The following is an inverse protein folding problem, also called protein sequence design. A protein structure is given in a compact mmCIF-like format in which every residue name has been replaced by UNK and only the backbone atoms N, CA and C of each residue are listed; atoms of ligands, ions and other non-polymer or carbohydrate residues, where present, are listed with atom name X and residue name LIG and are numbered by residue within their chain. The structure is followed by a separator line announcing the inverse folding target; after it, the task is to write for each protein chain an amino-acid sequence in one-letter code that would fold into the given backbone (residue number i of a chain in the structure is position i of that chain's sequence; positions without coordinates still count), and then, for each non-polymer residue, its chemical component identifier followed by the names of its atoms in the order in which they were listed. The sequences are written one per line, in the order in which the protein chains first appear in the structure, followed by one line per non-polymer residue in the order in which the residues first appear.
data_IF_688977194390
#
_entry.id   IF_688977194390
#
_cell.length_a   1.000
_cell.length_b   1.000
_cell.length_c   1.000
_cell.angle_alpha   90.00
_cell.angle_beta   90.00
_cell.angle_gamma   90.00
#
_symmetry.space_group_name_H-M   'P 1'
#
loop_
_entity.id
_entity.type
_entity.pdbx_description
1 polymer ?
#
# COMPACT_ATOMS: atom_id res chain seq x y z
N UNK A 1 -4.65 6.98 13.45
CA UNK A 1 -4.55 7.64 11.70
C UNK A 1 -5.73 8.16 11.22
N UNK A 2 -5.63 9.54 10.40
CA UNK A 2 -7.01 9.55 10.00
C UNK A 2 -6.64 9.64 8.32
N UNK A 3 -7.56 8.83 7.55
CA UNK A 3 -7.84 9.02 6.43
C UNK A 3 -7.95 10.17 5.34
N UNK A 4 -7.04 10.68 4.52
CA UNK A 4 -7.45 11.82 4.21
C UNK A 4 -7.70 11.48 3.00
N UNK A 5 -6.52 10.94 1.98
CA UNK A 5 -7.50 10.83 0.51
C UNK A 5 -6.51 10.03 -0.19
N UNK A 6 -7.38 9.53 -1.08
CA UNK A 6 -6.88 8.02 -2.02
C UNK A 6 -6.47 9.00 -3.53
N UNK A 7 -5.65 8.76 -4.13
CA UNK A 7 -5.50 9.23 -5.04
C UNK A 7 -5.16 8.29 -5.91
N UNK A 8 -5.45 8.23 -7.55
CA UNK A 8 -4.83 7.40 -8.60
C UNK A 8 -3.50 8.48 -9.34
N UNK A 9 -2.30 7.46 -8.91
CA UNK A 9 -1.27 8.27 -9.53
C UNK A 9 -1.01 8.09 -11.14
N UNK A 10 -0.73 6.58 -11.16
CA UNK A 10 -1.15 6.50 -12.99
C UNK A 10 -2.22 5.36 -12.90
N UNK A 11 -2.47 5.58 -14.33
CA UNK A 11 -3.76 4.89 -14.57
C UNK A 11 -3.11 3.32 -15.77
N UNK A 12 -4.31 2.40 -15.60
CA UNK A 12 -4.16 1.58 -16.51
C UNK A 12 -4.04 2.19 -18.45
N UNK A 13 -4.45 3.34 -18.70
CA UNK A 13 -4.83 4.00 -19.53
C UNK A 13 -2.83 4.07 -20.09
N UNK A 14 -1.83 4.49 -18.91
CA UNK A 14 -0.47 4.85 -18.90
C UNK A 14 0.17 3.78 -19.36
N UNK A 15 -0.37 2.28 -18.95
CA UNK A 15 0.34 1.46 -18.75
C UNK A 15 -0.87 0.21 -18.81
N UNK A 16 -0.28 -0.76 -19.75
CA UNK A 16 -1.86 -1.62 -19.94
C UNK A 16 -2.27 -2.73 -18.75
N UNK A 17 -1.35 -3.38 -18.45
CA UNK A 17 -1.58 -4.02 -17.02
C UNK A 17 -0.89 -3.37 -15.57
N UNK A 18 -0.59 -2.17 -15.06
CA UNK A 18 -0.72 -2.01 -13.69
C UNK A 18 -0.98 -0.31 -13.74
N UNK A 19 -1.47 0.19 -12.70
CA UNK A 19 -1.65 1.22 -12.19
C UNK A 19 -1.42 1.16 -10.86
N UNK A 20 -0.85 2.53 -9.90
CA UNK A 20 -0.44 3.33 -8.79
C UNK A 20 -1.38 3.83 -8.25
N UNK A 21 -1.70 3.36 -7.03
CA UNK A 21 -2.60 4.17 -6.23
C UNK A 21 -1.79 4.51 -4.47
N UNK A 22 -2.61 6.11 -4.51
CA UNK A 22 -1.86 6.49 -3.37
C UNK A 22 -3.00 6.24 -2.04
N UNK A 23 -2.64 5.98 -0.98
CA UNK A 23 -3.79 6.21 0.50
C UNK A 23 -2.66 6.96 1.50
N UNK A 24 -3.36 7.73 1.65
CA UNK A 24 -2.92 9.31 2.24
C UNK A 24 -3.26 9.36 3.69
N UNK A 25 -2.42 9.25 4.98
CA UNK A 25 -2.88 8.94 5.91
C UNK A 25 -2.02 10.69 7.32
N UNK A 26 -2.61 10.77 7.88
CA UNK A 26 -1.83 11.52 8.80
C UNK A 26 -1.86 10.99 10.43
N UNK A 27 -0.98 11.34 10.89
CA UNK A 27 -0.68 10.91 12.37
C UNK A 27 -1.21 11.24 12.83
N UNK A 28 -2.25 10.86 14.04
CA UNK A 28 -2.95 11.64 15.12
C UNK A 28 -2.23 11.87 16.38
N UNK A 29 -1.21 10.60 16.73
CA UNK A 29 -0.42 10.42 17.60
C UNK A 29 1.28 10.44 17.25
N UNK A 30 1.77 10.91 18.87
CA UNK A 30 3.32 10.64 18.38
C UNK A 30 3.85 9.19 18.36
N UNK A 31 3.02 8.28 18.93
CA UNK A 31 3.50 7.04 19.07
C UNK A 31 2.67 6.28 17.80
N UNK A 32 1.92 6.75 16.96
CA UNK A 32 1.48 5.94 15.50
C UNK A 32 3.01 6.56 14.29
N UNK A 33 3.16 7.58 14.69
CA UNK A 33 4.21 8.10 14.23
C UNK A 33 5.73 7.17 14.54
N UNK A 34 6.10 7.18 15.61
CA UNK A 34 6.81 5.97 16.09
C UNK A 34 6.89 4.98 15.43
N UNK A 35 5.57 4.15 15.53
CA UNK A 35 5.73 2.76 15.06
C UNK A 35 5.88 2.54 13.63
N UNK A 36 5.48 3.43 12.68
CA UNK A 36 5.56 3.65 11.03
C UNK A 36 7.11 3.91 10.70
N UNK A 37 7.76 4.51 11.90
CA UNK A 37 9.20 4.94 11.57
C UNK A 37 9.97 3.78 12.05
N UNK A 38 9.42 3.26 13.48
CA UNK A 38 10.32 1.61 13.60
C UNK A 38 10.03 0.66 12.24
N UNK A 39 9.04 0.50 11.85
CA UNK A 39 8.74 -0.62 10.63
C UNK A 39 9.50 0.09 9.28
N UNK A 40 9.29 0.97 9.64
CA UNK A 40 10.22 1.28 7.99
C UNK A 40 11.98 1.24 8.15
N UNK A 41 12.49 1.76 9.41
CA UNK A 41 13.76 1.84 9.55
C UNK A 41 14.12 0.22 9.72
N UNK A 42 13.27 -0.31 10.25
CA UNK A 42 13.70 -2.10 10.36
C UNK A 42 14.47 -2.47 8.92
N UNK A 43 14.23 -2.27 7.49
CA UNK A 43 14.03 -3.21 6.44
C UNK A 43 13.48 -4.20 6.48
N UNK A 44 12.52 -4.91 7.57
CA UNK A 44 11.85 -6.48 7.31
C UNK A 44 11.04 -6.37 6.79
N UNK A 45 10.70 -7.37 5.68
CA UNK A 45 9.56 -7.25 4.44
C UNK A 45 8.48 -7.54 5.59
N UNK A 46 9.02 -8.70 6.63
CA UNK A 46 7.70 -9.45 7.75
C UNK A 46 7.47 -8.13 8.38
N UNK A 47 7.88 -6.99 8.99
CA UNK A 47 7.33 -6.18 9.72
C UNK A 47 6.43 -5.31 8.90
N UNK A 48 7.09 -5.06 7.74
CA UNK A 48 5.99 -4.08 6.59
C UNK A 48 4.61 -4.87 6.42
N UNK A 49 4.67 -5.99 6.18
CA UNK A 49 3.32 -6.56 5.88
C UNK A 49 2.46 -7.17 6.96
N UNK A 50 3.17 -6.95 8.17
CA UNK A 50 2.20 -7.01 9.16
C UNK A 50 1.73 -5.96 9.75
N UNK A 51 1.96 -4.42 9.87
CA UNK A 51 1.92 -3.09 9.55
C UNK A 51 1.00 -2.82 9.16
N UNK A 52 0.80 -3.26 7.34
CA UNK A 52 0.57 -2.69 6.37
C UNK A 52 -1.29 -3.43 6.71
N UNK A 53 -0.99 -4.78 6.86
CA UNK A 53 -2.37 -5.61 7.34
C UNK A 53 -2.72 -5.53 8.06
N UNK A 54 -2.83 -4.74 9.25
CA UNK A 54 -3.05 -4.04 10.15
C UNK A 54 -4.03 -2.91 10.27
N UNK A 55 -3.80 -2.21 9.28
CA UNK A 55 -4.38 -0.90 8.30
C UNK A 55 -5.20 -1.25 7.29
N UNK A 56 -5.73 -2.52 7.29
CA UNK A 56 -6.44 -3.37 6.28
C UNK A 56 -5.81 -3.59 5.17
N UNK A 57 -4.20 -3.67 4.56
CA UNK A 57 -3.77 -3.74 3.02
C UNK A 57 -3.40 -5.13 3.09
N UNK A 58 -3.52 -5.99 2.75
CA UNK A 58 -3.38 -7.21 2.66
C UNK A 58 -2.86 -7.47 1.30
N UNK A 59 -1.98 -8.32 0.97
CA UNK A 59 -1.78 -8.72 -0.17
C UNK A 59 -2.71 -9.81 -0.83
N UNK A 60 -3.12 -9.67 -2.07
CA UNK A 60 -4.46 -10.41 -2.27
C UNK A 60 -3.35 -11.91 -2.59
N UNK A 61 -4.14 -13.26 -2.29
CA UNK A 61 -3.47 -14.39 -2.71
C UNK A 61 -3.58 -14.61 -3.88
N UNK A 62 -2.88 -15.14 -4.64
CA UNK A 62 -2.72 -15.47 -6.02
C UNK A 62 -3.56 -16.65 -6.05
N UNK A 63 -4.69 -16.41 -6.69
CA UNK A 63 -5.28 -17.80 -7.18
C UNK A 63 -4.84 -18.85 -7.53
N UNK A 64 -4.87 -20.29 -7.33
CA UNK A 64 -4.36 -21.22 -7.88
C UNK A 64 -4.50 -21.32 -9.34
N UNK A 65 -5.67 -20.58 -10.00
CA UNK A 65 -6.13 -20.89 -11.19
C UNK A 65 -5.91 -19.30 -11.90
N UNK A 66 -5.34 -18.98 -12.23
CA UNK A 66 -5.78 -17.84 -13.52
C UNK A 66 -6.88 -17.35 -13.90
N UNK A 67 -7.79 -16.52 -13.49
CA UNK A 67 -9.15 -15.79 -14.04
C UNK A 67 -8.29 -14.68 -14.97
N UNK A 68 -8.95 -14.55 -16.08
CA UNK A 68 -8.29 -13.15 -17.12
C UNK A 68 -8.94 -12.32 -16.23
N UNK A 69 -8.11 -11.44 -16.40
CA UNK A 69 -8.51 -9.65 -15.76
C UNK A 69 -8.85 -9.82 -14.38
N UNK A 70 -8.19 -10.65 -13.67
CA UNK A 70 -7.74 -10.99 -11.82
C UNK A 70 -7.00 -9.54 -12.07
N UNK A 71 -7.75 -8.78 -10.92
CA UNK A 71 -6.46 -7.55 -10.35
C UNK A 71 -6.07 -8.42 -9.09
N UNK A 72 -4.62 -8.39 -8.66
CA UNK A 72 -4.26 -8.25 -7.61
C UNK A 72 -3.31 -7.15 -7.21
N UNK A 73 -2.97 -6.80 -5.69
CA UNK A 73 -2.53 -5.77 -5.33
C UNK A 73 -1.36 -6.34 -4.62
N UNK A 74 0.11 -5.31 -4.40
CA UNK A 74 0.69 -5.25 -3.55
C UNK A 74 1.01 -3.92 -2.95
N UNK A 75 1.18 -3.95 -1.70
CA UNK A 75 1.75 -2.94 -1.11
C UNK A 75 2.95 -2.50 -0.74
N UNK A 76 3.04 -0.98 -0.18
CA UNK A 76 4.41 -0.48 0.25
C UNK A 76 4.27 0.76 1.09
N UNK A 77 4.79 1.69 1.68
CA UNK A 77 4.55 2.62 2.10
C UNK A 77 5.97 3.23 2.58
N UNK A 78 5.65 4.93 2.57
CA UNK A 78 6.54 5.51 2.95
C UNK A 78 6.21 6.94 4.11
N UNK A 79 6.97 7.58 4.50
CA UNK A 79 6.80 8.73 5.65
C UNK A 79 7.09 9.54 5.07
N UNK A 80 5.95 10.60 4.54
CA UNK A 80 6.53 11.89 4.39
C UNK A 80 5.46 12.89 5.52
N UNK A 81 6.57 13.78 5.98
CA UNK A 81 6.48 14.41 7.35
C UNK A 81 5.50 13.98 8.10
N UNK A 82 4.02 14.72 8.03
CA UNK A 82 3.79 13.96 9.16
C UNK A 82 2.33 13.23 8.66
N UNK A 83 2.94 12.38 7.40
CA UNK A 83 1.81 11.60 6.35
C UNK A 83 2.56 10.45 6.42
N UNK A 84 1.56 9.38 5.97
CA UNK A 84 1.99 8.12 6.02
C UNK A 84 1.40 7.77 4.82
N UNK A 85 1.90 7.50 3.49
CA UNK A 85 2.00 7.41 2.35
C UNK A 85 1.76 5.78 1.65
N UNK A 86 0.48 5.17 2.05
CA UNK A 86 0.77 3.84 1.43
C UNK A 86 0.82 3.81 -0.15
N UNK A 87 1.33 3.33 -0.93
CA UNK A 87 1.52 3.10 -2.03
C UNK A 87 0.85 1.40 -2.74
N UNK A 88 0.01 1.59 -3.49
CA UNK A 88 -0.44 0.54 -4.24
C UNK A 88 -0.85 0.42 -5.01
N UNK A 89 0.46 -0.77 -5.89
CA UNK A 89 0.49 -1.20 -7.24
C UNK A 89 -0.47 -1.98 -7.49
N UNK A 90 -1.55 -1.89 -8.52
CA UNK A 90 -2.62 -2.93 -8.70
C UNK A 90 -2.06 -3.77 -10.58
N UNK A 91 -2.35 -4.83 -10.38
CA UNK A 91 -1.71 -5.58 -11.25
C UNK A 91 -2.71 -6.24 -11.96
N UNK A 92 -3.07 -5.83 -13.31
CA UNK A 92 -4.10 -7.23 -14.27
C UNK A 92 -3.54 -8.23 -14.82
N UNK A 93 -3.44 -9.39 -14.13
CA UNK A 93 -3.15 -10.89 -14.84
C UNK A 93 -4.01 -10.79 -16.05
N UNK A 94 -3.17 -10.89 -17.17
CA UNK A 94 -3.93 -10.54 -18.52
C UNK A 94 -3.66 -12.00 -19.29
#
# INVERSE_FOLDING_TARGET
MKHITSTLFNSFEDYADCATQLHIYAFETQDEYEEAKEVSESHNPEMETEYLAELGYHDDPIPCEPIPGLRYSSYGFTIVGDFLVVVETITLDV
#
